data_IF_092590394803
#
_entry.id   IF_092590394803
#
_cell.length_a   1.000
_cell.length_b   1.000
_cell.length_c   1.000
_cell.angle_alpha   90.00
_cell.angle_beta   90.00
_cell.angle_gamma   90.00
#
_symmetry.space_group_name_H-M   'P 1'
#
loop_
_entity.id
_entity.type
_entity.pdbx_description
1 polymer ?
#
# COMPACT_ATOMS: atom_id res chain seq x y z
N UNK A 1 -16.02 14.89 8.17
CA UNK A 1 -17.09 15.87 7.88
C UNK A 1 -18.23 15.19 7.51
N UNK A 2 -18.67 14.21 6.90
CA UNK A 2 -19.80 14.31 6.20
C UNK A 2 -20.72 13.61 7.48
N UNK A 3 -20.05 13.17 9.28
CA UNK A 3 -21.05 13.16 9.85
C UNK A 3 -21.08 14.38 10.98
N UNK A 4 -20.57 15.64 10.31
CA UNK A 4 -20.48 17.02 10.98
C UNK A 4 -22.03 17.66 11.04
N UNK A 5 -22.72 18.39 11.66
CA UNK A 5 -23.90 18.68 11.62
C UNK A 5 -23.88 20.30 11.13
N UNK A 6 -24.48 20.69 10.04
CA UNK A 6 -24.51 21.62 9.13
C UNK A 6 -24.36 22.91 10.09
N UNK A 7 -24.93 23.32 10.93
CA UNK A 7 -24.60 24.56 11.76
C UNK A 7 -23.49 24.36 11.68
N UNK A 8 -22.82 23.34 12.50
CA UNK A 8 -21.23 23.64 12.99
C UNK A 8 -20.16 23.60 11.76
N UNK A 9 -20.80 22.99 11.02
CA UNK A 9 -19.99 23.48 9.17
C UNK A 9 -20.06 24.76 8.69
N UNK A 10 -20.73 25.68 8.84
CA UNK A 10 -21.35 26.79 8.72
C UNK A 10 -20.59 27.94 9.86
N UNK A 11 -19.90 27.51 11.13
CA UNK A 11 -19.67 28.28 11.81
C UNK A 11 -18.15 28.63 11.64
N UNK A 12 -17.35 29.67 11.69
CA UNK A 12 -16.32 30.38 11.57
C UNK A 12 -15.45 29.32 11.99
N UNK A 13 -15.56 29.64 13.54
CA UNK A 13 -14.72 29.24 14.82
C UNK A 13 -15.34 27.72 15.57
N UNK A 14 -15.88 26.67 15.21
CA UNK A 14 -16.58 25.97 15.84
C UNK A 14 -15.81 24.96 17.14
N UNK A 15 -16.80 24.94 18.02
CA UNK A 15 -16.18 24.48 19.21
C UNK A 15 -15.30 22.99 18.92
N UNK A 16 -14.43 23.08 19.74
CA UNK A 16 -13.45 21.50 19.20
C UNK A 16 -14.09 20.24 20.08
N UNK A 17 -14.71 20.46 21.29
CA UNK A 17 -15.84 19.26 21.62
C UNK A 17 -17.14 19.21 20.59
N UNK A 18 -17.52 19.71 20.01
CA UNK A 18 -18.84 19.82 18.69
C UNK A 18 -19.68 20.47 20.58
N UNK A 19 -21.09 19.76 19.68
CA UNK A 19 -21.88 20.12 20.55
C UNK A 19 -22.80 18.44 20.76
N UNK A 20 -23.59 18.80 21.92
CA UNK A 20 -24.81 17.73 22.47
C UNK A 20 -25.55 17.56 21.15
N UNK A 21 -25.96 18.61 20.56
CA UNK A 21 -26.87 18.41 19.11
C UNK A 21 -26.24 18.04 18.10
N UNK A 22 -25.00 18.35 17.67
CA UNK A 22 -23.87 17.99 16.71
C UNK A 22 -24.00 16.62 16.62
N UNK A 23 -23.69 16.28 18.42
CA UNK A 23 -23.38 14.47 18.30
C UNK A 23 -25.09 13.94 18.04
N UNK A 24 -25.87 14.23 18.55
CA UNK A 24 -27.41 14.12 17.71
C UNK A 24 -27.79 13.93 16.44
N UNK A 25 -27.17 15.10 15.78
CA UNK A 25 -27.15 14.69 14.38
C UNK A 25 -26.34 13.76 13.77
N UNK A 26 -25.25 13.63 14.37
CA UNK A 26 -23.91 12.47 13.94
C UNK A 26 -24.75 11.54 14.23
N UNK A 27 -24.97 10.64 14.93
CA UNK A 27 -25.98 9.66 15.09
C UNK A 27 -26.95 9.15 14.40
N UNK A 28 -27.40 10.32 13.54
CA UNK A 28 -28.84 10.16 12.82
C UNK A 28 -28.44 9.77 11.24
N UNK A 29 -26.97 10.26 10.84
CA UNK A 29 -26.27 9.98 10.29
C UNK A 29 -25.62 8.16 10.22
N UNK A 30 -25.23 8.29 10.94
CA UNK A 30 -24.84 6.98 11.48
C UNK A 30 -25.70 5.86 11.48
N UNK A 31 -27.39 5.90 12.29
CA UNK A 31 -28.54 5.27 12.18
C UNK A 31 -28.85 5.07 10.59
N UNK A 32 -28.81 6.32 9.94
CA UNK A 32 -29.06 5.96 8.77
C UNK A 32 -28.18 5.02 7.37
N UNK A 33 -26.68 5.62 7.75
CA UNK A 33 -25.79 3.97 6.96
C UNK A 33 -26.19 2.90 7.02
N UNK A 34 -26.54 2.30 8.22
CA UNK A 34 -26.51 1.18 9.23
C UNK A 34 -27.97 0.97 8.74
N UNK A 35 -28.80 1.43 8.40
CA UNK A 35 -30.06 0.72 7.64
C UNK A 35 -29.73 0.70 5.98
N UNK A 36 -29.60 1.69 5.22
CA UNK A 36 -29.53 2.21 4.26
C UNK A 36 -28.60 1.02 3.38
N UNK A 37 -27.16 1.03 3.86
CA UNK A 37 -25.81 0.00 3.79
C UNK A 37 -25.68 0.54 2.24
N UNK A 38 -25.40 1.47 1.83
CA UNK A 38 -25.10 2.05 0.23
C UNK A 38 -23.93 3.22 1.00
N UNK A 39 -23.32 3.23 1.78
CA UNK A 39 -23.08 4.15 2.23
C UNK A 39 -23.28 5.13 3.01
N UNK A 40 -21.85 6.09 3.36
CA UNK A 40 -22.30 7.33 4.46
C UNK A 40 -22.82 8.41 3.52
N UNK A 41 -24.21 8.79 3.86
CA UNK A 41 -25.17 10.14 3.24
C UNK A 41 -25.46 9.60 1.99
N UNK A 42 -25.86 8.40 1.40
CA UNK A 42 -26.40 7.81 0.30
C UNK A 42 -27.52 8.68 -0.30
N UNK A 43 -27.44 8.98 -1.77
CA UNK A 43 -28.28 9.74 -2.50
C UNK A 43 -29.14 9.12 -3.41
N UNK A 44 -28.78 8.11 -3.61
CA UNK A 44 -29.33 7.00 -4.84
C UNK A 44 -28.31 7.48 -5.98
N UNK A 45 -27.21 8.62 -5.95
CA UNK A 45 -26.72 9.01 -7.13
C UNK A 45 -25.15 9.04 -6.37
N UNK A 46 -24.29 9.07 -7.40
CA UNK A 46 -22.53 8.73 -7.19
C UNK A 46 -22.35 10.45 -6.94
N UNK A 47 -22.35 11.06 -5.73
CA UNK A 47 -22.26 12.63 -5.04
C UNK A 47 -20.81 12.78 -4.70
N UNK A 48 -19.80 13.27 -4.93
CA UNK A 48 -18.38 13.66 -4.56
C UNK A 48 -18.74 14.32 -3.00
N UNK A 49 -18.09 13.37 -1.97
CA UNK A 49 -17.63 14.49 -0.32
C UNK A 49 -17.78 15.62 -0.38
N UNK A 50 -17.43 16.27 -1.52
CA UNK A 50 -17.30 17.92 -1.28
C UNK A 50 -18.08 18.23 -1.49
N UNK A 51 -19.15 17.72 -2.52
CA UNK A 51 -20.28 18.42 -3.30
C UNK A 51 -21.54 18.19 -2.16
N UNK A 52 -21.58 16.91 -1.55
CA UNK A 52 -22.32 16.73 -0.04
C UNK A 52 -22.27 18.15 1.00
N UNK A 53 -20.48 18.28 1.43
CA UNK A 53 -20.55 19.66 2.02
C UNK A 53 -20.58 20.44 1.36
N UNK A 54 -20.54 21.16 0.52
CA UNK A 54 -21.20 22.52 -0.31
C UNK A 54 -22.52 22.41 -0.55
N UNK A 55 -23.56 22.05 -0.55
CA UNK A 55 -24.68 21.65 -0.41
C UNK A 55 -25.21 21.52 1.11
N UNK A 56 -24.71 21.22 2.06
CA UNK A 56 -24.62 21.23 3.38
C UNK A 56 -24.41 22.67 3.82
N UNK A 57 -23.85 23.07 3.48
CA UNK A 57 -23.17 24.61 4.09
C UNK A 57 -23.91 25.42 3.20
N UNK A 58 -24.01 25.67 1.87
CA UNK A 58 -25.09 26.64 1.03
C UNK A 58 -26.17 26.59 0.43
N UNK A 59 -26.60 25.06 0.84
CA UNK A 59 -28.12 24.92 -0.27
C UNK A 59 -29.16 25.46 0.21
N UNK A 60 -29.95 25.87 -0.36
CA UNK A 60 -31.27 27.06 -0.30
C UNK A 60 -32.03 25.45 0.42
N UNK A 61 -31.90 24.02 0.61
CA UNK A 61 -32.99 23.23 1.15
C UNK A 61 -32.17 22.35 2.28
N UNK A 62 -32.39 22.22 3.49
CA UNK A 62 -31.96 20.82 3.47
C UNK A 62 -31.35 19.83 3.42
N UNK A 63 -30.19 19.77 3.16
CA UNK A 63 -29.53 18.41 2.11
C UNK A 63 -29.85 17.32 2.88
N UNK A 64 -30.56 16.08 2.85
CA UNK A 64 -30.12 15.08 3.47
C UNK A 64 -30.46 13.54 2.75
N UNK A 65 -29.78 12.69 3.89
CA UNK A 65 -29.85 11.00 3.06
C UNK A 65 -31.33 10.57 2.80
N UNK A 66 -31.08 9.52 1.71
CA UNK A 66 -32.25 8.92 1.56
C UNK A 66 -32.33 7.21 2.17
N UNK A 67 -34.09 8.02 2.53
CA UNK A 67 -34.47 7.36 3.27
C UNK A 67 -35.44 6.37 2.85
N UNK A 68 -34.65 4.82 2.44
CA UNK A 68 -35.92 4.05 1.90
C UNK A 68 -37.39 3.40 3.20
N UNK A 69 -38.39 3.67 2.53
CA UNK A 69 -39.59 4.06 3.46
C UNK A 69 -39.88 2.38 3.37
N UNK A 70 -39.59 1.62 2.18
CA UNK A 70 -40.09 0.04 2.51
C UNK A 70 -39.65 -1.06 3.01
N UNK A 71 -38.57 -0.87 3.59
CA UNK A 71 -37.50 -1.43 4.60
C UNK A 71 -36.74 -1.64 5.66
N UNK A 72 -37.71 -0.38 6.52
CA UNK A 72 -37.12 0.04 7.81
C UNK A 72 -38.36 0.29 8.72
N UNK A 73 -38.57 0.31 9.80
CA UNK A 73 -39.81 0.18 10.71
C UNK A 73 -40.07 1.97 10.99
N UNK A 74 -41.43 2.28 10.34
CA UNK A 74 -41.53 3.70 10.26
C UNK A 74 -41.34 4.58 11.45
N UNK A 75 -40.87 3.67 12.75
CA UNK A 75 -40.89 4.47 13.93
C UNK A 75 -39.31 4.92 14.25
N UNK A 76 -38.48 4.16 13.69
CA UNK A 76 -37.06 4.30 13.38
C UNK A 76 -36.91 5.24 12.52
N UNK A 77 -37.13 5.56 11.14
CA UNK A 77 -37.62 6.48 10.21
C UNK A 77 -37.58 7.60 10.75
N UNK A 78 -38.92 7.78 11.86
CA UNK A 78 -39.04 9.13 12.55
C UNK A 78 -37.68 9.40 13.24
N UNK A 79 -37.62 8.39 14.64
CA UNK A 79 -36.23 9.08 15.33
C UNK A 79 -35.20 9.89 14.13
N UNK A 80 -34.94 9.16 13.28
CA UNK A 80 -33.47 9.74 12.44
C UNK A 80 -34.20 10.71 11.65
N UNK A 81 -35.32 11.00 11.20
CA UNK A 81 -35.87 12.50 10.63
C UNK A 81 -35.66 13.64 11.49
N UNK A 82 -36.13 12.58 12.72
CA UNK A 82 -35.99 13.89 14.52
C UNK A 82 -35.01 13.82 14.88
N UNK A 83 -33.98 13.23 14.11
CA UNK A 83 -32.46 13.72 15.01
C UNK A 83 -31.60 14.32 13.81
N UNK A 84 -31.55 14.60 12.83
CA UNK A 84 -30.95 15.11 11.75
C UNK A 84 -31.79 16.41 11.74
N UNK A 85 -32.68 16.85 12.02
CA UNK A 85 -33.08 18.57 12.14
C UNK A 85 -32.51 19.97 11.68
N UNK A 86 -32.77 20.08 10.89
CA UNK A 86 -32.06 21.67 10.59
C UNK A 86 -31.54 22.53 11.87
N UNK A 87 -32.50 22.81 12.07
CA UNK A 87 -32.51 23.77 13.33
C UNK A 87 -32.17 22.63 14.57
N UNK A 88 -31.47 23.02 15.32
CA UNK A 88 -30.38 22.01 16.40
C UNK A 88 -31.40 21.63 17.40
N UNK A 89 -32.28 23.03 18.14
CA UNK A 89 -33.18 23.18 18.70
C UNK A 89 -34.38 21.65 19.20
N UNK A 90 -34.76 21.26 17.28
CA UNK A 90 -35.95 20.69 17.36
C UNK A 90 -35.30 18.61 17.59
N UNK A 91 -34.01 18.99 18.00
CA UNK A 91 -33.24 17.52 17.95
C UNK A 91 -33.98 17.12 19.20
N UNK A 92 -34.53 15.88 19.75
CA UNK A 92 -34.55 15.70 20.62
C UNK A 92 -32.78 15.25 21.29
N UNK A 93 -32.72 15.44 22.65
CA UNK A 93 -31.89 14.84 23.68
C UNK A 93 -31.39 13.53 24.11
N UNK A 94 -30.44 13.22 24.03
CA UNK A 94 -30.48 11.50 24.72
C UNK A 94 -31.05 11.14 25.29
N UNK A 95 -31.84 11.73 26.81
CA UNK A 95 -32.80 10.99 27.47
C UNK A 95 -34.00 10.54 26.81
N UNK A 96 -34.17 11.58 25.92
CA UNK A 96 -35.57 11.69 24.94
C UNK A 96 -35.61 10.25 24.08
N UNK A 97 -34.15 10.36 22.86
CA UNK A 97 -34.34 9.08 22.10
C UNK A 97 -33.98 7.94 23.02
N UNK A 98 -33.27 7.58 24.55
CA UNK A 98 -33.35 6.71 25.01
C UNK A 98 -34.47 6.00 25.24
N UNK A 99 -35.84 6.94 25.89
CA UNK A 99 -36.71 6.63 25.89
C UNK A 99 -37.75 6.55 24.52
N UNK A 100 -37.44 6.94 24.12
CA UNK A 100 -38.16 6.37 22.28
C UNK A 100 -37.97 5.08 22.03
N UNK A 101 -36.62 4.69 21.93
CA UNK A 101 -36.03 3.84 21.52
C UNK A 101 -36.77 2.75 22.24
N UNK A 102 -36.45 2.51 23.68
CA UNK A 102 -37.00 1.62 24.37
C UNK A 102 -38.57 1.24 24.28
N UNK A 103 -39.36 2.32 24.12
CA UNK A 103 -40.80 2.35 23.65
C UNK A 103 -41.18 1.93 22.54
N UNK A 104 -40.30 2.08 21.37
CA UNK A 104 -39.87 1.26 20.14
C UNK A 104 -39.98 -0.62 20.46
N UNK A 105 -38.76 -1.04 21.35
CA UNK A 105 -38.14 -2.04 21.53
C UNK A 105 -39.56 -3.02 22.01
N UNK A 106 -40.04 -1.86 23.42
CA UNK A 106 -41.20 -2.85 23.86
C UNK A 106 -42.70 -3.09 23.20
N UNK A 107 -42.59 -2.44 22.10
CA UNK A 107 -44.36 -2.59 21.19
C UNK A 107 -43.97 -3.61 20.10
N UNK A 108 -42.34 -3.57 19.66
CA UNK A 108 -42.58 -4.92 18.72
C UNK A 108 -42.37 -6.29 19.71
N UNK A 109 -43.12 -6.87 19.99
CA UNK A 109 -43.13 -8.42 20.58
C UNK A 109 -42.28 -9.21 20.27
N UNK A 110 -41.46 -9.11 18.70
CA UNK A 110 -40.26 -9.74 18.19
C UNK A 110 -39.12 -9.00 19.25
N UNK A 111 -38.63 -9.44 19.82
CA UNK A 111 -37.17 -9.28 20.42
C UNK A 111 -36.24 -9.46 19.32
N UNK A 112 -34.76 -8.74 19.37
CA UNK A 112 -34.52 -8.43 18.31
C UNK A 112 -34.27 -7.55 17.27
N UNK A 113 -34.85 -6.55 17.53
CA UNK A 113 -33.84 -5.35 16.67
C UNK A 113 -32.67 -4.79 16.97
N UNK A 114 -32.81 -4.12 18.09
CA UNK A 114 -31.39 -3.87 18.89
C UNK A 114 -30.43 -5.04 19.15
N UNK A 115 -30.57 -6.29 19.61
CA UNK A 115 -30.20 -7.60 19.22
C UNK A 115 -29.41 -7.98 17.56
N UNK A 116 -30.04 -7.96 16.35
CA UNK A 116 -29.96 -7.91 15.61
C UNK A 116 -29.12 -6.50 14.77
N UNK A 117 -29.11 -5.74 15.41
CA UNK A 117 -28.57 -4.49 15.02
C UNK A 117 -27.26 -4.48 15.34
N UNK A 118 -26.94 -4.62 16.58
CA UNK A 118 -25.57 -5.45 17.44
C UNK A 118 -24.85 -6.71 16.74
N UNK A 119 -25.63 -7.99 16.17
CA UNK A 119 -25.47 -8.82 15.92
C UNK A 119 -24.66 -8.60 14.73
N UNK A 120 -25.19 -7.90 13.67
CA UNK A 120 -24.60 -7.20 12.38
C UNK A 120 -23.39 -5.79 12.74
N UNK A 121 -23.49 -5.44 13.24
CA UNK A 121 -21.99 -4.82 13.82
C UNK A 121 -20.72 -5.33 14.10
N UNK A 122 -21.30 -6.81 15.22
CA UNK A 122 -20.18 -7.59 15.50
C UNK A 122 -20.08 -8.04 13.85
N UNK A 123 -20.87 -8.48 13.30
CA UNK A 123 -20.28 -9.71 12.13
C UNK A 123 -19.76 -8.82 11.09
N UNK A 124 -20.07 -7.09 10.89
CA UNK A 124 -19.08 -6.70 10.07
C UNK A 124 -17.85 -5.99 10.91
N UNK A 125 -17.66 -5.87 12.09
CA UNK A 125 -16.38 -5.88 12.78
C UNK A 125 -15.56 -7.10 12.09
N UNK A 126 -16.04 -8.20 12.11
CA UNK A 126 -15.21 -9.53 11.85
C UNK A 126 -15.03 -9.46 10.44
N UNK A 127 -16.02 -9.56 9.98
CA UNK A 127 -15.67 -9.11 8.50
C UNK A 127 -14.87 -8.13 7.94
N UNK A 128 -15.15 -7.16 8.28
CA UNK A 128 -13.72 -5.92 8.26
C UNK A 128 -12.24 -6.66 8.27
N UNK A 129 -11.63 -7.11 9.78
CA UNK A 129 -11.32 -7.06 9.94
C UNK A 129 -10.52 -8.85 8.99
N UNK A 130 -11.05 -9.61 8.84
CA UNK A 130 -10.98 -10.46 7.73
C UNK A 130 -10.43 -9.89 6.23
N UNK A 131 -11.12 -9.18 6.17
CA UNK A 131 -10.69 -8.37 4.90
C UNK A 131 -9.48 -7.74 5.23
N UNK A 132 -9.31 -6.92 6.37
CA UNK A 132 -8.05 -6.18 6.32
C UNK A 132 -6.67 -6.97 6.61
N UNK A 133 -7.09 -8.54 6.95
CA UNK A 133 -5.81 -9.48 7.35
C UNK A 133 -5.74 -9.77 6.03
N UNK A 134 -7.09 -10.30 4.83
CA UNK A 134 -6.23 -10.73 3.37
C UNK A 134 -5.67 -9.45 3.09
N UNK A 135 -6.10 -8.37 2.32
CA UNK A 135 -5.30 -7.27 1.97
C UNK A 135 -3.98 -6.86 2.70
N UNK A 136 -4.12 -7.30 3.43
CA UNK A 136 -2.39 -6.80 4.38
C UNK A 136 -1.61 -8.15 3.94
N UNK A 137 -2.29 -9.48 4.01
CA UNK A 137 -1.14 -10.41 3.48
C UNK A 137 -1.13 -10.26 1.82
N UNK A 138 -2.07 -10.18 0.87
CA UNK A 138 -1.62 -9.69 -0.09
C UNK A 138 -0.34 -8.66 -0.71
N UNK A 139 -0.75 -7.57 -0.25
CA UNK A 139 0.58 -6.52 -0.07
C UNK A 139 1.63 -6.79 0.51
N UNK A 140 1.72 -7.67 1.58
CA UNK A 140 3.02 -8.21 1.94
C UNK A 140 3.98 -8.92 0.75
N UNK A 141 2.87 -10.11 0.68
CA UNK A 141 3.87 -10.84 -0.22
C UNK A 141 3.88 -10.06 -1.81
N UNK A 142 2.75 -9.01 -2.59
CA UNK A 142 3.43 -8.07 -3.39
C UNK A 142 4.87 -7.58 -2.85
N UNK A 143 4.75 -7.01 -2.00
CA UNK A 143 6.00 -6.19 -1.66
C UNK A 143 6.94 -7.12 -1.34
N UNK A 144 7.01 -8.35 -0.70
CA UNK A 144 8.01 -9.78 -0.91
C UNK A 144 9.03 -9.53 -2.50
N UNK A 145 7.66 -9.69 -3.23
CA UNK A 145 8.12 -9.93 -4.86
C UNK A 145 8.96 -8.83 -5.03
N UNK A 146 8.20 -7.28 -5.03
CA UNK A 146 9.34 -6.27 -5.11
C UNK A 146 10.66 -6.40 -4.42
N UNK A 147 10.59 -6.44 -3.53
CA UNK A 147 12.22 -6.94 -2.59
C UNK A 147 13.15 -8.09 -3.30
N UNK A 148 12.62 -8.65 -3.42
CA UNK A 148 13.20 -9.58 -4.36
C UNK A 148 13.85 -9.21 -5.77
N UNK A 149 13.05 -9.10 -6.65
CA UNK A 149 13.45 -8.19 -7.69
C UNK A 149 14.60 -7.15 -7.34
N UNK A 150 14.15 -6.68 -6.10
CA UNK A 150 15.16 -5.47 -6.18
C UNK A 150 16.08 -5.82 -6.01
N UNK A 151 16.83 -6.50 -5.20
CA UNK A 151 17.83 -7.51 -4.78
C UNK A 151 18.67 -8.52 -5.70
N UNK A 152 17.67 -8.84 -6.84
CA UNK A 152 18.42 -9.37 -7.94
C UNK A 152 18.94 -8.46 -8.66
N UNK A 153 18.20 -6.79 -9.08
CA UNK A 153 18.57 -5.56 -10.18
C UNK A 153 19.76 -4.76 -9.38
N UNK A 154 20.03 -4.94 -7.91
CA UNK A 154 20.79 -3.67 -7.38
C UNK A 154 21.44 -4.63 -6.18
N UNK A 155 22.72 -4.46 -5.66
CA UNK A 155 23.24 -4.81 -4.84
C UNK A 155 22.93 -4.41 -3.42
N UNK A 156 22.84 -5.49 -2.42
CA UNK A 156 22.19 -5.36 -0.92
C UNK A 156 22.16 -3.80 -0.23
N UNK A 157 23.51 -3.42 -0.73
CA UNK A 157 23.88 -2.83 0.21
C UNK A 157 22.54 -1.24 -0.34
N UNK A 158 22.75 -0.90 -1.83
CA UNK A 158 22.12 0.13 -2.34
C UNK A 158 21.24 -0.42 -2.12
N UNK A 159 20.31 -1.59 -2.12
CA UNK A 159 18.89 -1.99 -2.10
C UNK A 159 18.27 -1.77 -1.03
N UNK A 160 18.93 -2.13 0.16
CA UNK A 160 18.64 -1.84 1.52
C UNK A 160 18.37 -0.44 1.86
N UNK A 161 19.26 0.44 1.32
CA UNK A 161 19.22 1.96 0.98
C UNK A 161 17.99 2.60 0.66
N UNK A 162 17.72 1.91 -0.57
CA UNK A 162 16.46 2.64 -1.45
C UNK A 162 15.40 1.75 -0.50
N UNK A 163 14.81 0.33 0.14
CA UNK A 163 14.11 -0.04 0.73
C UNK A 163 13.66 1.17 1.80
N UNK A 164 15.06 1.38 2.89
CA UNK A 164 14.49 2.61 3.74
C UNK A 164 14.43 3.79 3.63
N UNK A 165 13.95 4.44 1.98
CA UNK A 165 13.73 5.72 1.47
C UNK A 165 15.22 6.34 1.66
N UNK A 166 16.46 5.92 1.50
CA UNK A 166 17.55 6.68 1.61
C UNK A 166 17.86 6.93 0.59
N UNK A 167 18.79 8.58 0.08
CA UNK A 167 18.99 8.65 -1.13
C UNK A 167 20.40 7.77 -1.00
N UNK A 168 20.58 7.87 -2.20
CA UNK A 168 22.03 6.93 -2.35
C UNK A 168 22.79 7.52 -2.65
N UNK A 169 24.01 7.69 -2.10
CA UNK A 169 24.78 9.24 -2.83
C UNK A 169 26.02 8.34 -3.72
N UNK A 170 26.82 8.64 -4.75
CA UNK A 170 27.30 8.47 -5.48
C UNK A 170 28.71 8.38 -4.78
N UNK A 171 29.16 6.97 -4.82
CA UNK A 171 30.46 7.12 -4.31
C UNK A 171 31.47 7.41 -5.16
N UNK A 172 32.99 8.11 -4.71
CA UNK A 172 34.11 8.50 -5.54
C UNK A 172 35.33 7.41 -4.62
N UNK A 173 35.66 6.51 -5.73
CA UNK A 173 36.96 5.58 -5.36
C UNK A 173 38.25 6.11 -5.84
N UNK A 174 39.33 6.39 -5.00
CA UNK A 174 40.32 6.80 -5.66
C UNK A 174 41.39 5.78 -6.55
N UNK A 175 41.03 4.44 -6.60
CA UNK A 175 41.49 3.13 -6.99
C UNK A 175 40.51 2.44 -7.27
N UNK A 176 40.35 1.85 -8.50
CA UNK A 176 38.95 0.65 -9.16
C UNK A 176 39.46 -0.31 -10.15
N UNK A 177 39.47 -1.62 -9.79
CA UNK A 177 39.75 -3.04 -10.42
C UNK A 177 38.83 -3.01 -11.48
N UNK A 178 38.55 -2.90 -12.34
CA UNK A 178 37.23 -3.47 -13.33
C UNK A 178 37.86 -5.18 -13.70
N UNK A 179 36.72 -5.68 -13.96
CA UNK A 179 36.56 -7.02 -14.44
C UNK A 179 36.30 -6.70 -16.03
N UNK A 180 36.44 -7.04 -17.01
CA UNK A 180 36.02 -7.60 -18.41
C UNK A 180 35.92 -8.75 -18.59
N UNK A 181 34.87 -8.96 -18.69
CA UNK A 181 34.37 -10.65 -19.37
C UNK A 181 33.52 -10.47 -20.66
N UNK A 182 34.56 -11.19 -21.39
CA UNK A 182 32.96 -11.60 -22.92
C UNK A 182 33.35 -13.40 -23.25
N UNK A 183 31.71 -13.47 -23.51
CA UNK A 183 31.78 -15.44 -24.13
C UNK A 183 32.50 -15.40 -25.42
N UNK A 184 33.35 -16.14 -25.32
CA UNK A 184 34.48 -16.02 -26.75
C UNK A 184 33.12 -17.17 -27.98
N UNK A 185 33.06 -16.71 -29.07
CA UNK A 185 32.02 -17.12 -29.79
C UNK A 185 30.97 -17.12 -29.65
N UNK A 186 30.21 -16.57 -28.89
CA UNK A 186 28.88 -16.20 -28.41
C UNK A 186 27.91 -15.92 -29.70
N UNK A 187 28.71 -15.59 -30.73
CA UNK A 187 27.60 -15.16 -31.67
C UNK A 187 27.44 -16.41 -32.82
N UNK A 188 29.03 -17.23 -32.84
CA UNK A 188 28.52 -18.78 -33.32
C UNK A 188 27.38 -19.30 -32.63
N UNK A 189 27.86 -19.69 -31.59
CA UNK A 189 27.38 -20.10 -30.34
C UNK A 189 25.45 -19.81 -30.47
N UNK A 190 24.76 -18.78 -30.08
CA UNK A 190 23.49 -18.20 -30.76
C UNK A 190 23.27 -17.99 -32.07
N UNK A 191 23.91 -18.53 -32.87
CA UNK A 191 23.16 -18.77 -34.55
C UNK A 191 22.61 -20.25 -34.36
N UNK A 192 23.53 -21.19 -33.71
CA UNK A 192 23.30 -22.62 -33.85
C UNK A 192 22.42 -23.22 -32.24
N UNK A 193 21.95 -21.97 -31.61
CA UNK A 193 20.95 -22.64 -30.35
C UNK A 193 19.89 -21.71 -30.58
N UNK A 194 18.55 -22.47 -30.12
CA UNK A 194 17.45 -21.61 -29.84
C UNK A 194 17.50 -20.58 -28.92
N UNK A 195 16.73 -19.51 -29.11
CA UNK A 195 16.34 -18.33 -28.29
C UNK A 195 16.56 -19.10 -26.56
N UNK A 196 15.76 -19.68 -26.59
CA UNK A 196 15.34 -20.19 -24.87
C UNK A 196 16.80 -20.91 -24.83
N UNK A 197 17.29 -21.78 -25.65
CA UNK A 197 18.91 -22.41 -25.20
C UNK A 197 20.08 -21.53 -24.69
N UNK A 198 19.82 -19.93 -25.60
CA UNK A 198 20.45 -18.88 -25.40
C UNK A 198 20.06 -18.47 -23.95
N UNK A 199 19.12 -18.27 -23.65
CA UNK A 199 18.41 -17.59 -22.63
C UNK A 199 18.53 -18.35 -20.87
N UNK A 200 18.68 -19.63 -21.25
CA UNK A 200 19.24 -20.86 -20.12
C UNK A 200 20.73 -20.93 -20.04
N UNK A 201 21.18 -20.88 -21.15
CA UNK A 201 23.03 -20.69 -20.64
C UNK A 201 23.41 -19.41 -20.42
N UNK A 202 22.56 -18.05 -20.47
CA UNK A 202 22.72 -17.09 -19.75
C UNK A 202 22.82 -17.06 -18.81
N UNK A 203 21.31 -17.62 -18.40
CA UNK A 203 21.02 -17.51 -16.62
C UNK A 203 21.75 -18.20 -15.82
N UNK A 204 22.36 -19.77 -16.29
CA UNK A 204 23.27 -20.47 -15.85
C UNK A 204 24.80 -19.51 -15.39
N UNK A 205 25.01 -19.06 -16.37
CA UNK A 205 26.48 -18.46 -16.47
C UNK A 205 26.42 -16.76 -15.69
N UNK A 206 25.27 -16.07 -15.51
CA UNK A 206 25.02 -15.33 -14.55
C UNK A 206 24.62 -15.63 -13.10
N UNK A 207 24.12 -16.95 -12.89
CA UNK A 207 23.62 -17.36 -11.51
C UNK A 207 24.98 -17.96 -11.19
N UNK A 208 26.24 -19.24 -11.74
CA UNK A 208 27.52 -19.01 -11.46
C UNK A 208 27.87 -17.42 -10.92
N UNK A 209 28.22 -16.75 -11.78
CA UNK A 209 29.02 -15.48 -11.62
C UNK A 209 28.28 -14.73 -10.19
N UNK A 210 27.28 -14.91 -9.90
CA UNK A 210 26.52 -14.59 -8.73
C UNK A 210 26.99 -15.10 -7.53
N UNK A 211 27.59 -16.47 -7.75
CA UNK A 211 27.20 -17.33 -6.63
C UNK A 211 28.78 -17.14 -6.22
N UNK A 212 29.70 -16.75 -7.48
CA UNK A 212 31.17 -17.08 -6.99
C UNK A 212 31.45 -15.23 -6.12
N UNK A 213 30.57 -14.28 -7.32
CA UNK A 213 31.03 -13.12 -6.51
C UNK A 213 30.55 -13.04 -5.09
N UNK A 214 29.21 -13.68 -4.75
CA UNK A 214 28.89 -13.71 -3.11
C UNK A 214 30.04 -13.93 -1.83
N UNK A 215 30.34 -15.05 -2.57
CA UNK A 215 31.96 -14.67 -1.75
C UNK A 215 33.04 -14.04 -1.43
N UNK A 216 32.85 -13.07 -2.26
CA UNK A 216 34.48 -11.93 -2.77
C UNK A 216 33.09 -10.37 -2.18
N UNK A 217 34.07 -9.34 -1.45
CA UNK A 217 33.29 -8.54 -1.11
C UNK A 217 33.20 -7.53 -2.56
N UNK A 218 32.61 -7.94 -3.50
CA UNK A 218 33.12 -7.15 -5.09
C UNK A 218 31.21 -7.04 -4.96
N UNK A 219 31.02 -5.61 -5.63
CA UNK A 219 30.07 -4.69 -6.62
C UNK A 219 29.82 -5.44 -8.22
N UNK A 220 28.78 -6.02 -8.31
CA UNK A 220 28.36 -5.70 -9.71
C UNK A 220 27.50 -4.58 -10.12
N UNK A 221 27.65 -4.09 -11.03
CA UNK A 221 27.45 -2.76 -11.59
C UNK A 221 27.29 -3.40 -13.25
N UNK A 222 26.06 -3.43 -13.35
CA UNK A 222 25.37 -2.89 -14.91
C UNK A 222 25.50 -1.64 -15.46
N UNK A 223 26.91 -1.48 -15.78
CA UNK A 223 27.45 -0.41 -16.61
C UNK A 223 26.31 -0.12 -18.02
N UNK A 224 25.05 0.84 -18.07
CA UNK A 224 23.98 1.36 -18.76
C UNK A 224 24.76 2.25 -20.14
N UNK A 225 25.71 1.29 -20.54
CA UNK A 225 26.59 2.37 -22.11
C UNK A 225 26.77 1.17 -22.91
N UNK A 226 25.63 1.22 -23.83
CA UNK A 226 25.76 0.05 -25.36
C UNK A 226 26.86 0.06 -25.64
N UNK A 227 27.23 -1.00 -26.13
CA UNK A 227 26.86 -1.90 -26.04
C UNK A 227 26.95 -3.31 -24.72
N UNK A 228 26.35 -4.21 -24.42
CA UNK A 228 25.96 -5.53 -23.60
C UNK A 228 28.01 -5.64 -23.14
N UNK A 229 28.17 -5.15 -22.57
CA UNK A 229 29.25 -5.37 -21.26
C UNK A 229 28.77 -5.48 -20.02
N UNK A 230 29.18 -6.79 -19.04
CA UNK A 230 28.51 -6.96 -17.73
C UNK A 230 29.90 -6.46 -17.23
N UNK A 231 29.90 -5.68 -16.19
CA UNK A 231 30.99 -4.82 -15.76
C UNK A 231 31.07 -5.56 -13.87
N UNK A 232 32.31 -6.26 -13.84
CA UNK A 232 32.21 -6.20 -12.51
C UNK A 232 32.85 -5.33 -11.51
N UNK A 233 32.83 -4.76 -10.40
CA UNK A 233 33.22 -3.36 -9.83
C UNK A 233 33.85 -4.42 -8.37
N UNK A 234 35.32 -3.91 -8.06
CA UNK A 234 35.59 -4.33 -6.67
C UNK A 234 36.18 -3.65 -5.83
N UNK A 235 35.51 -3.41 -4.45
CA UNK A 235 35.57 -2.50 -3.37
C UNK A 235 36.43 -3.47 -2.90
N UNK A 236 37.21 -2.36 -1.76
CA UNK A 236 38.48 -2.14 -1.40
C UNK A 236 38.65 -2.96 0.21
N UNK A 237 39.33 -3.92 0.66
CA UNK A 237 40.33 -3.69 1.39
C UNK A 237 42.14 -3.59 1.36
N UNK A 238 42.46 -3.03 2.63
CA UNK A 238 43.92 -3.04 2.81
C UNK A 238 44.63 -4.12 2.34
N UNK A 239 44.30 -4.89 1.10
CA UNK A 239 45.23 -5.48 0.99
C UNK A 239 46.96 -5.57 -0.01
N UNK A 240 47.39 -6.18 0.95
CA UNK A 240 49.05 -6.48 0.31
C UNK A 240 49.08 -6.70 -1.40
N UNK A 241 50.32 -6.32 -2.02
CA UNK A 241 49.92 -6.42 -3.56
C UNK A 241 49.90 -8.09 -3.65
N UNK A 242 50.70 -8.49 -3.22
CA UNK A 242 50.48 -10.39 -3.17
C UNK A 242 49.10 -10.96 -3.14
N UNK A 243 48.33 -9.82 -2.30
CA UNK A 243 46.66 -10.87 -2.02
C UNK A 243 46.08 -10.54 -3.36
N UNK A 244 46.19 -8.70 -4.07
CA UNK A 244 45.46 -8.63 -5.36
C UNK A 244 45.99 -9.86 -6.03
N UNK A 245 46.96 -10.10 -6.32
CA UNK A 245 47.66 -11.19 -7.61
C UNK A 245 47.06 -12.70 -6.87
N UNK A 246 46.90 -12.80 -5.92
CA UNK A 246 46.19 -14.25 -5.24
C UNK A 246 44.55 -14.37 -5.58
N UNK A 247 44.14 -13.18 -5.73
CA UNK A 247 42.77 -13.14 -6.12
C UNK A 247 42.22 -12.65 -7.40
N UNK A 248 43.32 -12.64 -7.82
CA UNK A 248 43.29 -12.09 -9.55
C UNK A 248 43.69 -13.61 -10.26
N UNK A 249 44.13 -14.41 -9.86
CA UNK A 249 44.52 -15.82 -10.18
C UNK A 249 43.68 -16.86 -9.80
N UNK A 250 43.09 -16.78 -8.47
CA UNK A 250 42.05 -17.65 -8.20
C UNK A 250 40.63 -17.35 -9.18
N UNK A 251 40.20 -15.96 -9.35
CA UNK A 251 39.13 -15.54 -10.04
C UNK A 251 39.33 -16.27 -11.37
N UNK A 252 40.45 -15.65 -12.38
CA UNK A 252 41.01 -16.32 -13.50
C UNK A 252 41.02 -17.49 -13.74
N UNK A 253 41.54 -18.50 -12.85
CA UNK A 253 41.12 -20.09 -12.64
C UNK A 253 39.75 -19.94 -12.76
N UNK A 254 38.97 -19.91 -11.85
CA UNK A 254 37.54 -20.30 -12.09
C UNK A 254 37.03 -19.90 -13.18
N UNK A 255 37.42 -18.97 -13.56
CA UNK A 255 37.25 -17.97 -14.98
C UNK A 255 36.84 -18.70 -16.60
N UNK A 256 38.51 -19.02 -16.36
CA UNK A 256 39.21 -19.79 -17.84
C UNK A 256 38.21 -21.34 -17.72
N UNK A 257 37.77 -22.05 -16.89
CA UNK A 257 36.90 -23.10 -17.31
C UNK A 257 35.72 -22.84 -17.54
N UNK A 258 34.73 -21.09 -17.64
CA UNK A 258 33.65 -21.49 -18.72
C UNK A 258 34.07 -20.43 -19.33
N UNK A 259 35.40 -20.39 -20.83
CA UNK A 259 35.33 -20.21 -21.70
C UNK A 259 35.32 -18.62 -22.01
N UNK A 260 35.37 -17.84 -20.83
CA UNK A 260 35.55 -16.26 -20.52
C UNK A 260 36.95 -15.75 -21.33
N UNK A 261 36.80 -15.03 -22.46
CA UNK A 261 37.72 -14.29 -22.27
C UNK A 261 37.73 -13.11 -21.39
N UNK A 262 39.07 -12.85 -20.39
CA UNK A 262 38.98 -12.46 -19.08
C UNK A 262 40.06 -10.99 -19.15
N UNK A 263 39.90 -9.75 -19.01
CA UNK A 263 40.84 -8.70 -18.68
C UNK A 263 40.71 -7.56 -17.56
N UNK A 264 41.28 -7.46 -16.85
CA UNK A 264 41.57 -6.85 -15.05
C UNK A 264 42.31 -5.52 -15.85
N UNK A 265 41.68 -4.23 -15.86
CA UNK A 265 42.29 -3.21 -15.93
C UNK A 265 42.26 -2.23 -14.20
N UNK A 266 43.22 -1.81 -13.91
CA UNK A 266 43.10 -0.91 -12.44
C UNK A 266 43.36 0.48 -13.10
N UNK A 267 42.73 0.99 -12.33
CA UNK A 267 42.68 2.90 -12.23
C UNK A 267 43.13 3.65 -11.59
#
# INVERSE_FOLDING_TARGET
KLWTAPELLRMHNPPLEGTQKGDVYSFAIIAHEIVVRQGVFYMGIDVSPKEIIENLMYGTKPYRPLLDLDNCDEGVIQVIRRCWSEEPTERPDFQTLKSIIRKLNKENESGNILDNLLSRMEQYANNLESLVEERTADYLEEKRKAENLLYQLLPKSVASQLIAGQSVTAEAFDGVTIYFSDIVGFTSLSAQSTPMQVIDLLNDLYTCFDSIIENFDVYKSVVFLAPMMSGVHFHRMEETQEDKITRHQHIRGLLSLLTLSSRFQTT
#
